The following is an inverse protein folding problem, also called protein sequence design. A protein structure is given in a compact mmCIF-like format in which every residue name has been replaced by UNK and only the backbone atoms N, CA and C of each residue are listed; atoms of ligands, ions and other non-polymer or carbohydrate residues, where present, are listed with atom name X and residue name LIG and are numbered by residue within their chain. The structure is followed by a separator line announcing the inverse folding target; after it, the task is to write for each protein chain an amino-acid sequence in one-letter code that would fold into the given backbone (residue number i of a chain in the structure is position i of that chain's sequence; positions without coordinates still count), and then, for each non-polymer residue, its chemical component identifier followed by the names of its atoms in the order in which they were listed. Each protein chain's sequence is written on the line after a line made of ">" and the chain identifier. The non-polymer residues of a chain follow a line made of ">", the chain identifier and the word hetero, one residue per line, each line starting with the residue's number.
data_IF_967332739986
#
_entry.id   IF_967332739986
#
_cell.length_a   1.000
_cell.length_b   1.000
_cell.length_c   1.000
_cell.angle_alpha   90.00
_cell.angle_beta   90.00
_cell.angle_gamma   90.00
#
_symmetry.space_group_name_H-M   'P 1'
#
loop_
_entity.id
_entity.type
_entity.pdbx_description
1 polymer ?
#
# COMPACT_ATOMS: atom_id res chain seq x y z
N UNK A 1 -7.98 1.89 -5.40
CA UNK A 1 -7.09 0.70 -5.60
C UNK A 1 -6.88 -0.31 -4.74
N UNK A 2 -7.36 -1.42 -4.54
CA UNK A 2 -6.52 -2.26 -3.31
C UNK A 2 -6.83 -3.65 -3.72
N UNK A 3 -6.24 -4.67 -3.05
CA UNK A 3 -5.36 -5.68 -3.53
C UNK A 3 -7.12 -6.47 -4.30
N UNK A 4 -7.75 -7.22 -3.88
CA UNK A 4 -9.01 -7.89 -4.06
C UNK A 4 -9.66 -6.92 -4.86
N UNK A 5 -9.97 -5.45 -4.92
CA UNK A 5 -10.93 -4.69 -5.85
C UNK A 5 -10.54 -5.53 -7.74
N UNK A 6 -9.30 -5.54 -8.02
CA UNK A 6 -9.28 -5.83 -9.18
C UNK A 6 -9.34 -7.15 -9.64
N UNK A 7 -9.12 -8.46 -9.14
CA UNK A 7 -9.50 -9.34 -9.65
C UNK A 7 -11.06 -10.09 -9.39
N UNK A 8 -11.79 -9.13 -8.57
CA UNK A 8 -13.20 -9.52 -8.23
C UNK A 8 -13.81 -8.44 -9.03
N UNK A 9 -13.60 -7.82 -9.55
CA UNK A 9 -14.26 -6.69 -10.54
C UNK A 9 -14.08 -7.31 -11.95
N UNK A 10 -12.83 -8.09 -12.14
CA UNK A 10 -12.83 -8.53 -13.65
C UNK A 10 -13.43 -10.13 -14.06
N UNK A 11 -13.82 -10.41 -12.47
CA UNK A 11 -14.67 -11.44 -12.38
C UNK A 11 -16.09 -11.23 -12.83
N UNK A 12 -16.42 -10.44 -12.39
CA UNK A 12 -17.57 -9.85 -12.45
C UNK A 12 -17.87 -9.49 -14.17
N UNK A 13 -17.10 -8.52 -14.67
CA UNK A 13 -17.08 -8.42 -15.84
C UNK A 13 -17.26 -9.56 -17.22
N UNK A 14 -15.96 -10.72 -17.00
CA UNK A 14 -16.28 -12.06 -17.66
C UNK A 14 -17.58 -12.35 -17.45
N UNK A 15 -17.96 -12.24 -16.27
CA UNK A 15 -19.67 -12.93 -15.89
C UNK A 15 -20.57 -12.65 -16.71
N UNK A 16 -20.75 -10.71 -16.68
CA UNK A 16 -21.73 -10.39 -17.29
C UNK A 16 -21.50 -10.46 -18.98
N UNK A 17 -20.40 -10.29 -19.17
CA UNK A 17 -20.17 -10.17 -20.90
C UNK A 17 -20.41 -9.26 -21.38
N UNK A 18 -20.20 -7.99 -21.22
CA UNK A 18 -20.87 -7.11 -21.64
C UNK A 18 -19.45 -5.70 -21.69
N UNK A 19 -19.57 -4.27 -22.71
CA UNK A 19 -18.22 -3.78 -22.48
C UNK A 19 -17.94 -3.03 -21.51
N UNK A 20 -16.90 -3.28 -21.13
CA UNK A 20 -15.74 -2.81 -19.69
C UNK A 20 -14.97 -2.27 -19.86
N UNK A 21 -14.08 -1.48 -19.05
CA UNK A 21 -12.92 -0.88 -18.90
C UNK A 21 -12.80 -1.00 -17.39
N UNK A 22 -11.40 -1.08 -17.07
CA UNK A 22 -11.15 -0.59 -15.75
C UNK A 22 -9.87 0.29 -15.79
N UNK A 23 -10.44 0.93 -14.58
CA UNK A 23 -9.55 2.23 -14.37
C UNK A 23 -8.91 2.33 -12.89
N UNK A 24 -7.34 1.59 -13.20
CA UNK A 24 -7.05 1.50 -11.72
C UNK A 24 -6.61 3.06 -11.32
N UNK A 25 -7.07 2.60 -9.88
CA UNK A 25 -6.38 4.05 -8.88
C UNK A 25 -5.37 4.59 -8.38
N UNK A 26 -4.11 3.73 -9.25
CA UNK A 26 -2.91 3.97 -8.99
C UNK A 26 -2.04 3.59 -7.79
N UNK A 27 -1.05 3.55 -7.60
CA UNK A 27 -0.71 3.12 -5.91
C UNK A 27 -0.17 4.26 -5.48
N UNK A 28 0.02 4.43 -3.69
CA UNK A 28 0.42 5.55 -3.18
C UNK A 28 1.66 5.82 -3.32
N UNK A 29 2.50 7.07 -2.88
CA UNK A 29 3.50 7.74 -3.27
C UNK A 29 4.20 6.42 -2.12
N UNK A 30 5.36 6.52 -1.82
CA UNK A 30 6.73 5.94 -1.12
C UNK A 30 6.73 6.79 0.18
N UNK A 31 6.71 6.97 1.27
CA UNK A 31 6.75 7.54 2.87
C UNK A 31 8.14 7.36 2.63
N UNK A 32 8.40 8.99 3.88
CA UNK A 32 9.62 9.06 3.94
C UNK A 32 9.71 9.56 5.26
N UNK A 33 10.82 9.44 5.90
CA UNK A 33 11.02 10.13 7.68
C UNK A 33 12.34 10.56 7.51
N UNK A 34 12.88 11.29 8.48
CA UNK A 34 14.14 11.51 9.07
C UNK A 34 15.17 10.39 9.78
N UNK A 35 13.91 9.22 10.22
CA UNK A 35 14.68 8.46 10.77
C UNK A 35 14.94 7.20 9.98
N UNK A 36 15.13 6.78 8.70
CA UNK A 36 15.51 6.20 7.73
C UNK A 36 15.99 6.76 6.54
N UNK A 37 16.65 6.15 6.01
CA UNK A 37 17.89 6.62 4.71
C UNK A 37 17.03 6.03 3.65
N UNK A 38 16.47 4.68 3.62
CA UNK A 38 15.43 4.72 2.55
C UNK A 38 14.00 5.34 2.50
N UNK A 39 13.47 5.08 1.73
CA UNK A 39 11.87 5.25 1.48
C UNK A 39 11.00 4.14 2.12
N UNK A 40 9.99 4.75 2.89
CA UNK A 40 9.21 3.67 3.64
C UNK A 40 7.66 3.43 3.07
N UNK A 41 7.36 2.12 3.39
CA UNK A 41 5.82 1.24 2.90
C UNK A 41 5.72 1.08 3.96
N UNK A 42 4.36 0.35 3.97
CA UNK A 42 3.24 -0.72 4.82
C UNK A 42 4.29 -1.28 5.83
N UNK A 43 4.87 -2.48 5.12
CA UNK A 43 5.87 -3.04 6.06
C UNK A 43 7.15 -2.84 6.96
N UNK A 44 7.89 -1.43 6.53
CA UNK A 44 8.46 -0.85 7.17
C UNK A 44 7.56 -0.55 8.67
N UNK A 45 6.55 -0.14 8.90
CA UNK A 45 6.39 0.11 9.32
C UNK A 45 5.19 -1.08 10.67
N UNK A 46 4.97 -2.10 9.94
CA UNK A 46 4.68 -3.54 10.72
C UNK A 46 5.92 -3.94 11.22
N UNK A 47 7.04 -3.72 11.08
CA UNK A 47 8.49 -4.30 11.33
C UNK A 47 8.77 -3.87 12.65
N UNK A 48 8.57 -2.10 12.92
CA UNK A 48 9.15 -1.77 13.60
C UNK A 48 8.30 -1.59 15.25
N UNK A 49 6.55 -1.38 14.02
CA UNK A 49 5.95 -2.17 15.55
C UNK A 49 6.05 -3.18 16.10
N UNK A 50 6.73 -4.16 15.41
CA UNK A 50 7.32 -5.20 16.31
C UNK A 50 8.64 -5.61 16.87
N UNK A 51 9.62 -4.16 16.59
CA UNK A 51 11.02 -4.20 17.39
C UNK A 51 10.16 -4.09 18.78
N UNK A 52 10.85 -5.12 19.65
CA UNK A 52 10.68 -4.80 21.02
C UNK A 52 12.14 -3.46 21.31
N UNK A 53 12.43 -3.26 20.89
CA UNK A 53 13.72 -2.26 20.94
C UNK A 53 13.42 -0.61 20.37
N UNK A 54 12.54 -0.33 19.64
CA UNK A 54 11.85 0.28 18.94
C UNK A 54 11.19 1.40 20.41
N UNK A 55 10.93 2.72 20.14
CA UNK A 55 10.54 3.34 21.41
C UNK A 55 8.96 3.57 20.59
N UNK A 56 8.08 4.29 21.39
CA UNK A 56 6.78 4.27 21.29
C UNK A 56 6.43 5.81 20.09
N UNK A 57 7.48 6.48 20.38
CA UNK A 57 7.38 7.65 19.54
C UNK A 57 8.54 7.03 18.06
N UNK A 58 9.17 6.19 17.76
CA UNK A 58 9.95 6.01 17.03
C UNK A 58 8.38 5.28 15.88
N UNK A 59 7.64 4.49 16.74
CA UNK A 59 6.81 4.01 16.05
C UNK A 59 5.94 4.51 15.67
N UNK A 60 5.35 5.54 16.24
CA UNK A 60 4.44 6.80 15.45
C UNK A 60 5.13 7.33 14.39
N UNK A 61 6.12 7.70 13.87
CA UNK A 61 6.63 8.84 13.21
C UNK A 61 6.90 7.82 12.29
N UNK A 62 7.44 6.76 12.09
CA UNK A 62 7.14 5.59 11.15
C UNK A 62 6.35 5.21 10.41
N UNK A 63 4.56 4.97 11.34
CA UNK A 63 3.55 4.99 10.96
C UNK A 63 2.84 6.05 10.65
N UNK A 64 3.01 6.63 10.94
CA UNK A 64 2.65 8.55 10.38
C UNK A 64 3.07 8.85 8.89
N UNK A 65 4.56 8.37 8.97
CA UNK A 65 5.37 8.82 7.71
C UNK A 65 5.08 7.68 6.20
N UNK A 66 4.91 6.25 6.71
CA UNK A 66 4.78 4.97 5.55
C UNK A 66 3.83 5.21 4.53
N UNK A 67 2.42 6.25 4.93
CA UNK A 67 0.96 5.81 4.04
C UNK A 67 1.38 7.23 3.60
N UNK A 68 1.75 8.65 2.79
CA UNK A 68 1.75 9.79 2.76
C UNK A 68 0.66 10.24 2.01
N UNK A 69 -0.15 9.39 0.92
CA UNK A 69 -1.13 9.56 0.08
C UNK A 69 -1.83 8.84 0.22
N UNK A 70 -3.09 9.33 -0.73
CA UNK A 70 -3.96 7.98 -1.25
C UNK A 70 -3.59 6.91 -2.39
N UNK A 71 -3.93 5.91 -2.05
CA UNK A 71 -3.39 4.78 -3.40
C UNK A 71 -3.65 3.40 -2.29
N UNK A 72 -3.01 2.57 -3.62
CA UNK A 72 -2.49 1.10 -3.02
C UNK A 72 -1.74 1.14 -2.71
N UNK A 73 -0.60 -0.04 -1.96
CA UNK A 73 0.41 0.09 -1.33
C UNK A 73 1.69 0.43 -2.85
N UNK A 74 2.48 1.40 -1.76
CA UNK A 74 3.86 1.44 -2.25
C UNK A 74 4.33 0.63 -3.16
N UNK A 75 4.83 -0.85 -2.55
CA UNK A 75 5.67 -1.53 -2.76
C UNK A 75 4.74 -2.51 -4.15
N UNK A 76 5.83 -3.52 -4.84
CA UNK A 76 5.40 -4.28 -5.15
C UNK A 76 4.45 -5.68 -5.51
N UNK A 77 3.70 -5.61 -4.91
CA UNK A 77 2.19 -5.97 -3.78
C UNK A 77 1.12 -6.21 -4.69
N UNK A 78 0.17 -7.39 -4.51
CA UNK A 78 -0.92 -7.63 -5.01
C UNK A 78 -1.66 -6.31 -5.57
N UNK A 79 -2.01 -5.23 -5.28
CA UNK A 79 -2.43 -4.59 -5.81
C UNK A 79 -1.73 -3.66 -6.89
N UNK A 80 -0.68 -3.89 -7.18
CA UNK A 80 0.00 -3.19 -8.00
C UNK A 80 0.61 -4.59 -9.42
N UNK A 81 0.44 -5.52 -8.79
CA UNK A 81 1.11 -6.76 -9.85
C UNK A 81 -0.52 -6.99 -10.72
N UNK A 82 -1.50 -7.10 -10.38
CA UNK A 82 -3.11 -6.83 -10.46
C UNK A 82 -3.22 -5.57 -11.25
#
# INVERSE_FOLDING_TARGET
>A
NCDKITPGMLMAAMRLNIPVIFVSGGPMEAGKTRLSEHKLDLVDAMVIAADPTATDEMVEEYERSACPTCGSCSGMFTANSM
#
